data_IF_939677042700
#
_entry.id   IF_939677042700
#
_cell.length_a   1.000
_cell.length_b   1.000
_cell.length_c   1.000
_cell.angle_alpha   90.00
_cell.angle_beta   90.00
_cell.angle_gamma   90.00
#
_symmetry.space_group_name_H-M   'P 1'
#
loop_
_entity.id
_entity.type
_entity.pdbx_description
1 polymer ?
#
# COMPACT_ATOMS: atom_id res chain seq x y z
N UNK A 1 18.70 -20.62 -2.54
CA UNK A 1 18.07 -21.03 -3.47
C UNK A 1 16.82 -20.89 -4.52
N UNK A 2 16.57 -21.19 -5.32
CA UNK A 2 15.48 -20.82 -6.55
C UNK A 2 14.64 -21.79 -6.72
N UNK A 3 13.43 -22.10 -7.08
CA UNK A 3 12.52 -22.79 -7.98
C UNK A 3 11.80 -21.79 -9.13
N UNK A 4 11.16 -22.56 -10.05
CA UNK A 4 10.27 -21.65 -11.10
C UNK A 4 9.13 -22.13 -11.12
N UNK A 5 7.95 -21.87 -11.93
CA UNK A 5 6.72 -22.35 -12.56
C UNK A 5 6.84 -22.12 -13.30
N UNK A 6 7.36 -21.14 -14.25
CA UNK A 6 7.77 -20.89 -16.06
C UNK A 6 7.95 -19.41 -16.16
N UNK A 7 6.60 -19.09 -15.23
CA UNK A 7 6.43 -17.37 -14.99
C UNK A 7 7.72 -16.58 -14.20
N UNK A 8 7.21 -17.29 -12.77
CA UNK A 8 7.68 -16.65 -11.48
C UNK A 8 8.79 -17.25 -11.36
N UNK A 9 9.87 -16.78 -10.28
CA UNK A 9 10.69 -16.97 -9.62
C UNK A 9 10.79 -16.76 -8.10
N UNK A 10 10.66 -17.87 -7.81
CA UNK A 10 10.76 -18.17 -6.24
C UNK A 10 11.62 -18.23 -5.45
N UNK A 11 12.07 -17.40 -4.65
CA UNK A 11 13.50 -17.61 -3.98
C UNK A 11 13.47 -17.82 -2.75
N UNK A 12 13.99 -18.45 -1.82
CA UNK A 12 14.11 -18.74 -0.47
C UNK A 12 15.53 -19.78 -0.23
N UNK A 13 14.88 -20.08 1.19
CA UNK A 13 15.65 -21.53 1.83
C UNK A 13 15.27 -22.66 2.74
N UNK A 14 15.60 -23.37 2.81
CA UNK A 14 15.18 -24.79 3.28
C UNK A 14 14.12 -26.04 2.49
N UNK A 15 14.58 -25.29 1.20
CA UNK A 15 13.60 -26.35 -0.10
C UNK A 15 14.01 -27.42 -0.31
N UNK A 16 12.88 -28.44 0.06
CA UNK A 16 13.28 -30.07 0.17
C UNK A 16 12.17 -30.45 -1.23
N UNK A 17 12.21 -31.32 -2.13
CA UNK A 17 11.47 -31.73 -3.06
C UNK A 17 10.69 -33.09 -3.31
N UNK A 18 9.50 -33.22 -3.43
CA UNK A 18 9.25 -34.58 -4.09
C UNK A 18 8.60 -34.61 -5.66
N UNK A 19 8.83 -35.57 -6.49
CA UNK A 19 8.86 -35.66 -8.19
C UNK A 19 8.93 -33.89 -8.68
N UNK A 20 10.09 -33.01 -7.86
CA UNK A 20 10.11 -31.66 -8.53
C UNK A 20 8.98 -30.90 -8.17
N UNK A 21 8.52 -31.31 -6.87
CA UNK A 21 7.78 -30.11 -6.34
C UNK A 21 8.16 -30.16 -5.30
N UNK A 22 8.14 -28.71 -4.78
CA UNK A 22 8.73 -28.10 -3.25
C UNK A 22 7.35 -28.54 -2.45
N UNK A 23 8.21 -29.12 -1.28
CA UNK A 23 7.20 -29.77 -0.29
C UNK A 23 7.80 -28.86 1.26
N UNK A 24 8.81 -28.63 1.21
CA UNK A 24 9.29 -27.82 2.67
C UNK A 24 10.28 -26.67 2.16
N UNK A 25 10.46 -25.74 3.03
CA UNK A 25 11.26 -24.42 3.15
C UNK A 25 9.92 -23.45 3.11
N UNK A 26 11.05 -22.22 3.20
CA UNK A 26 10.25 -20.74 3.26
C UNK A 26 10.55 -20.07 2.36
N UNK A 27 9.59 -19.55 1.08
CA UNK A 27 9.70 -18.83 0.33
C UNK A 27 10.14 -16.88 0.88
N UNK A 28 11.12 -15.97 0.23
CA UNK A 28 11.22 -14.83 1.11
C UNK A 28 11.73 -14.10 -0.13
N UNK A 29 10.97 -14.03 -1.45
CA UNK A 29 10.85 -13.73 -2.38
C UNK A 29 9.75 -14.00 -3.65
N UNK A 30 9.42 -13.26 -4.82
CA UNK A 30 8.68 -13.89 -5.91
C UNK A 30 9.68 -12.66 -6.75
N UNK A 31 9.67 -13.14 -8.01
CA UNK A 31 9.86 -12.40 -8.90
C UNK A 31 9.40 -12.83 -10.43
N UNK A 32 8.70 -12.14 -10.78
CA UNK A 32 8.31 -12.02 -12.90
C UNK A 32 9.31 -11.94 -13.36
N UNK A 33 9.84 -11.87 -14.54
CA UNK A 33 10.83 -11.75 -15.48
C UNK A 33 10.23 -12.08 -16.94
N UNK A 34 10.87 -10.54 -17.96
CA UNK A 34 10.46 -10.71 -19.18
C UNK A 34 11.07 -11.57 -19.84
N UNK A 35 11.01 -11.36 -21.51
CA UNK A 35 11.74 -12.57 -22.32
C UNK A 35 13.29 -12.29 -22.23
N UNK A 36 13.85 -10.66 -21.84
CA UNK A 36 14.89 -10.01 -21.53
C UNK A 36 15.50 -10.39 -20.25
N UNK A 37 15.04 -10.80 -19.45
CA UNK A 37 15.34 -11.69 -18.13
C UNK A 37 15.89 -10.17 -16.94
N UNK A 38 14.72 -9.36 -17.09
CA UNK A 38 14.89 -7.84 -16.32
C UNK A 38 13.71 -8.32 -15.47
N UNK A 39 13.40 -8.47 -14.48
CA UNK A 39 12.50 -8.38 -13.17
C UNK A 39 11.38 -7.17 -13.24
N UNK A 40 10.09 -7.71 -13.95
CA UNK A 40 8.95 -6.88 -13.75
C UNK A 40 7.80 -6.53 -12.80
N UNK A 41 7.86 -7.50 -11.91
CA UNK A 41 7.96 -7.52 -10.53
C UNK A 41 8.29 -8.20 -9.92
N UNK A 42 8.11 -7.85 -8.70
CA UNK A 42 9.08 -7.92 -7.80
C UNK A 42 8.57 -8.52 -6.36
N UNK A 43 8.65 -9.09 -5.43
CA UNK A 43 7.76 -9.33 -3.74
C UNK A 43 9.02 -9.72 -3.18
N UNK A 44 9.68 -8.94 -1.64
CA UNK A 44 10.63 -9.75 -1.19
C UNK A 44 10.58 -9.18 -0.14
N UNK A 45 10.92 -10.24 1.33
CA UNK A 45 10.85 -9.44 3.18
C UNK A 45 9.80 -10.77 3.57
N UNK A 46 8.71 -11.79 2.28
CA UNK A 46 7.74 -12.34 2.60
C UNK A 46 8.67 -13.53 3.19
N UNK A 47 7.51 -14.37 3.84
CA UNK A 47 8.04 -15.27 4.94
C UNK A 47 6.90 -16.29 4.70
N UNK A 48 7.03 -17.45 3.92
CA UNK A 48 5.54 -18.15 3.34
C UNK A 48 6.25 -19.30 2.91
N UNK A 49 5.64 -20.27 3.57
CA UNK A 49 5.99 -22.10 3.56
C UNK A 49 5.51 -22.16 2.06
N UNK A 50 6.87 -22.76 1.12
CA UNK A 50 6.88 -23.15 0.06
C UNK A 50 5.45 -24.60 0.06
N UNK A 51 5.28 -25.40 0.60
CA UNK A 51 4.10 -26.53 1.07
C UNK A 51 2.77 -25.67 0.46
N UNK A 52 2.99 -24.43 1.48
CA UNK A 52 1.38 -23.98 1.51
C UNK A 52 1.21 -23.46 0.07
N UNK A 53 2.24 -22.53 -0.49
CA UNK A 53 2.16 -22.40 -2.14
C UNK A 53 1.73 -23.05 -2.49
N UNK A 54 1.64 -24.07 -3.00
CA UNK A 54 1.91 -25.21 -3.69
C UNK A 54 0.52 -26.31 -3.32
N UNK A 55 0.20 -25.89 -2.13
CA UNK A 55 -0.80 -26.59 -1.62
C UNK A 55 -1.96 -25.30 -2.16
N UNK A 56 -2.18 -24.34 -1.81
CA UNK A 56 -3.06 -22.88 -2.32
C UNK A 56 -3.17 -23.30 -4.12
N UNK A 57 -1.98 -23.21 -5.37
CA UNK A 57 -2.11 -23.47 -6.14
C UNK A 57 -3.20 -24.96 -6.70
N UNK A 58 -3.41 -25.51 -5.63
CA UNK A 58 -4.02 -27.00 -6.32
C UNK A 58 -5.48 -26.48 -6.41
N UNK A 59 -6.11 -25.49 -5.29
CA UNK A 59 -7.53 -25.73 -4.98
C UNK A 59 -8.30 -25.14 -6.29
N UNK A 60 -7.69 -24.64 -6.72
CA UNK A 60 -8.67 -23.13 -7.51
C UNK A 60 -9.20 -22.55 -6.49
N UNK A 61 -9.75 -22.34 -5.40
CA UNK A 61 -10.51 -21.59 -4.32
C UNK A 61 -9.78 -20.22 -4.25
N UNK A 62 -10.29 -19.14 -4.12
CA UNK A 62 -9.94 -17.86 -3.97
C UNK A 62 -9.32 -17.54 -2.32
N UNK A 63 -10.25 -18.58 -1.47
CA UNK A 63 -9.87 -18.29 0.11
C UNK A 63 -8.48 -18.52 0.62
N UNK A 64 -8.01 -19.53 0.11
CA UNK A 64 -6.63 -20.00 0.87
C UNK A 64 -5.45 -19.15 -0.50
N UNK A 65 -5.84 -18.58 -1.38
CA UNK A 65 -5.03 -17.71 -2.15
C UNK A 65 -5.01 -16.73 -1.49
N UNK A 66 -5.98 -16.06 -1.13
CA UNK A 66 -6.64 -14.93 0.20
C UNK A 66 -5.22 -14.74 0.71
N UNK A 67 -5.95 -15.99 1.74
CA UNK A 67 -5.47 -16.44 3.01
C UNK A 67 -3.51 -16.31 2.89
N UNK A 68 -3.16 -16.82 1.98
CA UNK A 68 -1.82 -16.99 1.75
C UNK A 68 -0.99 -15.44 1.24
N UNK A 69 -1.82 -14.99 0.56
CA UNK A 69 -1.54 -13.20 0.46
C UNK A 69 -1.51 -12.12 1.54
N UNK A 70 -3.04 -12.13 2.52
CA UNK A 70 -2.60 -11.97 3.85
C UNK A 70 -1.58 -12.24 4.35
N UNK A 71 -1.27 -13.49 4.42
CA UNK A 71 0.29 -13.88 5.51
C UNK A 71 1.42 -13.38 4.74
N UNK A 72 1.50 -13.36 3.36
CA UNK A 72 2.85 -13.47 3.01
C UNK A 72 3.13 -11.63 3.42
N UNK A 73 2.25 -10.80 2.99
CA UNK A 73 2.48 -9.17 3.13
C UNK A 73 2.10 -8.76 4.55
N UNK A 74 2.48 -10.01 5.97
CA UNK A 74 2.52 -9.25 7.32
C UNK A 74 3.98 -8.88 7.76
N UNK A 75 5.00 -8.88 7.06
CA UNK A 75 6.36 -8.68 7.30
C UNK A 75 6.65 -7.23 6.70
N UNK A 76 7.70 -6.97 7.22
CA UNK A 76 8.77 -5.38 6.21
C UNK A 76 8.92 -6.30 5.02
N UNK A 77 7.71 -5.92 3.95
CA UNK A 77 8.01 -5.97 2.76
C UNK A 77 8.53 -5.18 1.80
N UNK A 78 9.31 -5.17 0.02
CA UNK A 78 9.25 -4.38 -0.42
C UNK A 78 8.55 -5.50 -1.40
N UNK A 79 7.91 -4.10 -2.21
CA UNK A 79 6.73 -4.52 -3.66
C UNK A 79 7.74 -3.59 -4.72
N UNK A 80 7.67 -3.90 -5.78
CA UNK A 80 8.25 -3.33 -7.02
C UNK A 80 7.24 -3.88 -8.13
N UNK A 81 6.45 -2.96 -8.16
CA UNK A 81 5.63 -3.01 -9.58
C UNK A 81 6.41 -2.88 -11.49
N UNK A 82 5.35 -3.02 -12.51
CA UNK A 82 6.11 -3.03 -13.38
C UNK A 82 6.02 -1.33 -14.32
N UNK A 83 5.93 -1.46 -15.50
CA UNK A 83 5.98 -0.08 -16.31
C UNK A 83 4.48 -0.36 -16.66
N UNK A 84 3.62 -0.73 -16.52
CA UNK A 84 2.23 -1.13 -17.03
C UNK A 84 1.37 -0.46 -15.46
N UNK A 85 0.22 -0.25 -15.29
CA UNK A 85 -0.75 0.06 -14.60
C UNK A 85 -0.88 -1.09 -13.85
N UNK A 86 -0.72 -1.15 -12.20
CA UNK A 86 -0.48 -2.27 -11.02
C UNK A 86 -1.66 -1.86 -10.03
N UNK A 87 -2.29 -3.14 -9.31
CA UNK A 87 -2.92 -3.36 -8.03
C UNK A 87 -1.76 -4.14 -7.41
N UNK A 88 -0.87 -2.72 -5.96
CA UNK A 88 0.20 -3.03 -5.45
C UNK A 88 -0.88 -3.35 -4.23
N UNK A 89 -0.76 -4.24 -2.92
CA UNK A 89 -0.90 -3.86 -2.08
C UNK A 89 0.43 -4.03 -0.84
N UNK A 90 0.57 -3.08 0.31
CA UNK A 90 1.64 -3.13 1.50
C UNK A 90 1.49 -4.39 2.04
N UNK A 91 0.07 -4.34 3.25
CA UNK A 91 0.06 -5.37 3.76
C UNK A 91 0.08 -4.86 5.35
N UNK A 92 0.28 -5.65 6.09
CA UNK A 92 1.22 -4.81 7.38
C UNK A 92 2.59 -4.98 7.70
N UNK A 93 3.21 -4.01 8.07
CA UNK A 93 4.71 -4.29 8.44
C UNK A 93 5.11 -2.51 7.97
N UNK A 94 6.56 -2.46 8.16
CA UNK A 94 6.49 -1.19 7.37
C UNK A 94 7.23 -1.33 6.18
N UNK A 95 6.33 -1.26 5.15
CA UNK A 95 6.65 -1.52 3.53
C UNK A 95 7.34 -0.68 2.60
N UNK A 96 8.07 -1.08 1.64
CA UNK A 96 8.64 -0.12 0.83
C UNK A 96 7.68 -0.60 -0.82
N UNK A 97 6.87 0.46 -1.19
CA UNK A 97 6.20 0.18 -2.71
C UNK A 97 6.71 1.05 -3.39
N UNK A 98 6.57 0.60 -4.93
CA UNK A 98 7.44 0.94 -5.46
C UNK A 98 6.39 1.03 -7.20
N UNK A 99 5.46 1.27 -7.43
CA UNK A 99 4.90 1.54 -8.88
C UNK A 99 5.99 1.22 -10.08
N UNK A 100 6.46 2.18 -9.93
CA UNK A 100 7.19 2.70 -11.53
C UNK A 100 6.60 3.50 -12.09
N UNK A 101 5.80 2.60 -13.36
CA UNK A 101 5.28 3.50 -14.49
C UNK A 101 3.85 2.76 -14.12
N UNK A 102 2.99 4.08 -15.59
CA UNK A 102 1.54 3.17 -15.43
C UNK A 102 0.85 4.42 -14.16
N UNK A 103 -0.67 3.54 -14.27
CA UNK A 103 -1.31 4.39 -13.53
C UNK A 103 -1.76 3.35 -12.65
N UNK A 104 -1.05 3.87 -11.12
CA UNK A 104 -1.12 2.15 -9.93
C UNK A 104 -2.21 2.72 -9.23
N UNK A 105 -2.68 1.44 -8.30
CA UNK A 105 -3.13 1.79 -7.10
C UNK A 105 -2.83 1.36 -6.19
N UNK A 106 -2.26 1.66 -5.11
CA UNK A 106 -1.45 1.30 -4.28
C UNK A 106 -2.25 0.97 -2.78
N UNK A 107 -2.76 -0.10 -2.15
CA UNK A 107 -3.33 -0.01 -1.09
C UNK A 107 -2.43 -0.06 -0.01
N UNK A 108 -2.76 0.79 0.67
CA UNK A 108 -1.99 0.65 2.13
C UNK A 108 -2.73 0.17 3.34
N UNK A 109 -1.42 -0.23 3.89
CA UNK A 109 -1.91 -1.22 5.03
C UNK A 109 -0.93 -0.45 6.38
N UNK A 110 -1.49 -2.12 7.47
CA UNK A 110 -1.19 -1.15 8.84
C UNK A 110 1.07 -1.18 9.00
N UNK A 111 1.16 0.46 8.99
CA UNK A 111 2.79 0.16 9.71
C UNK A 111 3.29 1.59 9.39
N UNK A 112 4.38 1.62 9.00
CA UNK A 112 5.04 2.98 8.57
C UNK A 112 5.82 3.04 7.04
N UNK A 113 4.52 3.27 5.79
CA UNK A 113 5.13 2.06 4.90
C UNK A 113 5.43 3.47 4.05
N UNK A 114 6.22 3.36 2.85
CA UNK A 114 6.65 4.44 1.82
C UNK A 114 6.54 3.65 0.65
N UNK A 115 5.65 4.90 0.18
CA UNK A 115 5.14 4.69 -1.27
C UNK A 115 6.29 5.42 -2.62
N UNK A 116 6.28 5.44 -3.42
CA UNK A 116 6.60 5.82 -4.78
C UNK A 116 5.62 5.37 -5.65
N UNK A 117 4.97 6.29 -6.49
CA UNK A 117 3.71 5.72 -7.39
C UNK A 117 4.92 5.83 -8.54
N UNK A 118 5.32 6.60 -9.01
CA UNK A 118 6.49 6.60 -10.20
C UNK A 118 5.92 7.39 -11.49
N UNK A 119 5.43 6.85 -12.29
CA UNK A 119 4.80 7.63 -13.73
C UNK A 119 3.53 7.08 -13.87
N UNK A 120 2.28 7.99 -13.89
CA UNK A 120 1.10 7.96 -14.06
C UNK A 120 0.47 8.67 -13.32
N UNK A 121 -1.15 8.47 -13.20
CA UNK A 121 -2.26 8.41 -12.24
C UNK A 121 -2.20 7.62 -11.38
N UNK A 122 -1.60 8.19 -9.86
CA UNK A 122 -1.38 7.16 -9.06
C UNK A 122 -2.21 7.03 -8.09
N UNK A 123 -3.27 6.07 -7.63
CA UNK A 123 -4.13 6.28 -6.56
C UNK A 123 -3.39 5.59 -4.76
N UNK A 124 -3.03 5.97 -3.97
CA UNK A 124 -3.30 5.69 -2.90
C UNK A 124 -4.09 5.84 -1.78
N UNK A 125 -4.35 4.29 -1.54
CA UNK A 125 -5.88 3.72 -0.85
C UNK A 125 -5.59 3.64 0.09
N UNK A 126 -6.38 4.31 1.41
CA UNK A 126 -6.29 4.03 2.45
C UNK A 126 -7.91 3.26 2.88
N UNK A 127 -7.63 2.12 3.52
CA UNK A 127 -9.11 1.44 4.07
C UNK A 127 -9.73 1.72 4.88
N UNK A 128 -8.45 2.28 6.07
CA UNK A 128 -8.86 2.24 7.86
C UNK A 128 -7.86 3.50 8.11
N UNK A 129 -8.53 4.45 9.26
CA UNK A 129 -7.85 5.01 10.20
C UNK A 129 -6.30 4.55 10.15
N UNK A 130 -6.56 2.37 10.82
CA UNK A 130 -5.00 2.07 11.35
C UNK A 130 -3.98 2.22 10.49
N UNK A 131 -4.31 2.17 8.88
CA UNK A 131 -3.52 2.24 8.05
C UNK A 131 -1.95 3.31 8.33
N UNK A 132 -2.71 4.55 8.43
CA UNK A 132 -1.50 5.51 8.63
C UNK A 132 -2.02 6.61 9.74
N UNK A 133 -1.14 6.31 10.68
CA UNK A 133 -1.63 6.77 12.12
C UNK A 133 -0.95 8.21 12.07
N UNK A 134 -1.25 9.15 13.35
CA UNK A 134 0.03 10.72 13.80
C UNK A 134 1.29 10.10 14.26
N UNK A 135 1.51 8.48 14.47
CA UNK A 135 2.96 8.30 15.33
C UNK A 135 3.96 8.71 13.96
N UNK A 136 5.05 8.35 14.28
CA UNK A 136 6.18 8.29 13.44
C UNK A 136 6.46 6.68 13.01
N UNK A 137 6.54 6.11 13.96
CA UNK A 137 6.18 4.38 13.92
C UNK A 137 4.95 3.48 13.10
N UNK A 138 4.26 4.26 12.82
CA UNK A 138 2.73 4.02 12.19
C UNK A 138 2.06 5.13 11.20
N UNK A 139 3.21 5.71 10.19
CA UNK A 139 2.23 6.88 9.63
C UNK A 139 3.28 6.76 8.27
N UNK A 140 2.66 6.41 7.22
CA UNK A 140 2.59 6.44 6.02
C UNK A 140 3.37 7.98 5.50
N UNK A 141 4.80 7.86 4.52
CA UNK A 141 5.21 8.39 3.85
C UNK A 141 5.26 8.43 2.14
N UNK A 142 4.51 9.20 1.59
CA UNK A 142 3.93 9.22 -0.22
C UNK A 142 5.17 10.16 -0.54
N UNK A 143 6.40 9.32 -1.63
CA UNK A 143 7.95 10.03 -1.34
C UNK A 143 7.74 10.74 -2.60
N UNK A 144 6.91 11.12 -3.75
CA UNK A 144 6.78 11.34 -4.92
C UNK A 144 5.54 11.99 -6.00
N UNK A 145 4.35 12.45 -4.84
CA UNK A 145 3.14 12.59 -5.17
C UNK A 145 2.82 13.60 -6.23
N UNK A 146 2.66 13.33 -7.52
CA UNK A 146 2.05 14.39 -8.60
C UNK A 146 1.23 15.41 -8.39
N UNK A 147 1.99 16.07 -8.86
CA UNK A 147 0.23 17.31 -8.63
C UNK A 147 0.57 17.62 -10.58
N UNK A 148 1.01 17.13 -11.53
CA UNK A 148 0.88 17.73 -12.58
C UNK A 148 -0.46 17.56 -13.38
N UNK A 149 -1.07 18.61 -14.41
CA UNK A 149 -2.78 19.02 -14.11
C UNK A 149 -2.24 17.54 -15.69
N UNK A 150 -3.12 16.78 -15.59
CA UNK A 150 -4.07 15.72 -16.33
C UNK A 150 -2.96 14.04 -16.26
N UNK A 151 -1.86 14.30 -15.12
CA UNK A 151 -1.14 13.22 -14.23
C UNK A 151 -1.09 13.64 -12.88
N UNK A 152 -2.09 13.84 -12.45
CA UNK A 152 -1.81 14.04 -10.41
C UNK A 152 -2.47 13.36 -9.84
N UNK A 153 -1.93 12.40 -8.95
CA UNK A 153 -2.19 11.50 -7.84
C UNK A 153 -3.06 11.31 -7.24
N UNK A 154 -3.74 10.73 -6.81
CA UNK A 154 -4.72 11.08 -6.01
C UNK A 154 -4.63 9.88 -4.72
N UNK A 155 -4.99 10.58 -3.23
CA UNK A 155 -5.27 9.92 -1.88
C UNK A 155 -6.89 9.60 -1.96
N UNK A 156 -6.99 8.48 -2.14
CA UNK A 156 -8.15 7.65 -1.77
C UNK A 156 -8.40 7.13 -0.52
N UNK A 157 -9.45 8.66 0.42
CA UNK A 157 -9.92 7.64 1.38
C UNK A 157 -11.40 7.76 1.71
N UNK A 158 -12.21 7.36 0.46
CA UNK A 158 -13.57 6.69 0.23
C UNK A 158 -14.09 5.78 1.34
N UNK A 159 -12.99 4.72 1.39
CA UNK A 159 -12.85 3.88 2.42
C UNK A 159 -13.48 3.97 3.93
N UNK A 160 -12.75 4.96 4.64
CA UNK A 160 -12.88 5.34 5.60
C UNK A 160 -14.03 6.34 5.87
N UNK A 161 -14.66 5.04 6.70
CA UNK A 161 -16.15 6.32 7.89
C UNK A 161 -14.88 7.53 8.44
N UNK A 162 -15.38 8.46 7.92
CA UNK A 162 -15.02 10.22 8.66
C UNK A 162 -15.85 10.28 9.54
N UNK A 163 -17.36 9.99 9.83
CA UNK A 163 -17.84 10.35 11.35
C UNK A 163 -18.67 8.60 11.95
N UNK A 164 -17.78 8.47 12.41
CA UNK A 164 -18.71 7.00 13.29
C UNK A 164 -19.61 7.29 13.97
N UNK A 165 -19.89 8.52 14.60
CA UNK A 165 -21.35 8.66 15.31
C UNK A 165 -22.40 8.26 14.52
N UNK A 166 -22.12 8.53 13.02
CA UNK A 166 -23.50 8.81 12.16
C UNK A 166 -23.71 7.09 11.49
N UNK A 167 -24.44 6.67 11.12
CA UNK A 167 -24.49 5.04 10.26
C UNK A 167 -24.13 5.14 8.94
N UNK A 168 -23.42 4.39 8.55
CA UNK A 168 -22.94 4.48 7.01
C UNK A 168 -21.73 4.42 6.91
N UNK A 169 -20.63 4.84 5.96
CA UNK A 169 -19.43 4.98 5.05
C UNK A 169 -19.65 6.92 5.10
N UNK A 170 -19.62 7.99 6.39
CA UNK A 170 -19.03 9.36 5.94
C UNK A 170 -17.93 9.70 5.14
N UNK A 171 -18.37 10.36 4.01
CA UNK A 171 -16.75 11.51 3.04
C UNK A 171 -16.35 12.75 3.85
N UNK A 172 -15.24 12.58 4.22
CA UNK A 172 -14.62 13.65 5.10
C UNK A 172 -14.53 15.02 4.21
N UNK A 173 -14.87 15.86 4.99
CA UNK A 173 -15.30 17.65 4.75
C UNK A 173 -13.59 17.64 4.43
N UNK A 174 -12.79 18.28 3.22
CA UNK A 174 -11.79 18.91 3.13
C UNK A 174 -11.58 20.56 3.46
N UNK A 175 -11.03 20.61 4.69
CA UNK A 175 -11.22 22.18 5.44
C UNK A 175 -9.99 22.95 4.79
N UNK A 176 -8.66 22.40 3.81
CA UNK A 176 -7.97 23.16 3.40
C UNK A 176 -6.96 23.28 4.69
N UNK A 177 -6.54 24.75 5.20
CA UNK A 177 -5.56 25.04 6.30
C UNK A 177 -6.17 25.37 7.45
N UNK A 178 -7.69 25.08 7.53
CA UNK A 178 -8.55 25.46 9.10
C UNK A 178 -8.03 24.52 9.68
N UNK A 179 -8.55 24.94 10.98
CA UNK A 179 -8.07 24.22 12.32
C UNK A 179 -9.48 23.37 12.30
N UNK A 180 -9.81 22.23 13.23
CA UNK A 180 -10.96 21.37 13.60
C UNK A 180 -11.69 21.59 13.97
N UNK A 181 -13.13 21.93 14.03
CA UNK A 181 -14.05 22.10 14.55
C UNK A 181 -14.71 21.66 15.35
N UNK A 182 -14.42 20.33 15.33
CA UNK A 182 -14.58 19.11 16.47
C UNK A 182 -16.28 18.55 15.99
N UNK A 183 -16.31 18.72 14.57
CA UNK A 183 -17.61 17.85 13.68
C UNK A 183 -17.31 16.91 13.56
N UNK A 184 -16.17 16.08 13.66
CA UNK A 184 -15.48 14.81 13.25
C UNK A 184 -15.82 15.23 11.50
N UNK A 185 -14.83 14.02 10.65
CA UNK A 185 -15.16 14.03 9.08
C UNK A 185 -14.38 14.82 8.62
N UNK A 186 -13.26 15.61 9.38
CA UNK A 186 -12.36 16.96 8.55
C UNK A 186 -10.76 16.27 8.13
N UNK A 187 -10.66 16.74 6.68
CA UNK A 187 -9.68 16.39 6.54
C UNK A 187 -8.75 18.11 6.40
N UNK A 188 -7.89 18.24 6.82
CA UNK A 188 -6.83 19.55 6.51
C UNK A 188 -5.35 19.46 6.09
N UNK A 189 -4.64 20.10 6.03
CA UNK A 189 -3.03 19.78 5.29
C UNK A 189 -2.38 20.96 6.03
N UNK A 190 -1.09 20.48 6.29
CA UNK A 190 0.17 21.68 6.99
C UNK A 190 1.20 21.09 6.07
N UNK A 191 1.92 21.86 5.49
CA UNK A 191 2.98 22.70 4.16
C UNK A 191 3.94 23.32 5.31
N UNK A 192 5.14 22.72 4.98
CA UNK A 192 6.71 23.28 5.68
C UNK A 192 7.31 23.47 4.28
N UNK A 193 8.91 23.71 4.86
CA UNK A 193 9.65 24.23 3.23
C UNK A 193 10.03 22.69 2.72
N UNK A 194 10.46 21.91 3.03
CA UNK A 194 10.34 20.30 2.28
C UNK A 194 9.08 19.08 2.48
N UNK A 195 8.32 19.95 3.34
CA UNK A 195 7.34 18.59 4.09
C UNK A 195 6.37 18.76 4.14
N UNK A 196 4.84 18.37 3.79
CA UNK A 196 3.73 18.52 4.06
C UNK A 196 2.89 17.17 4.84
N UNK A 197 1.75 17.50 5.27
CA UNK A 197 0.80 16.55 6.16
C UNK A 197 -0.43 16.86 6.03
N UNK A 198 -0.83 15.34 5.27
CA UNK A 198 -2.60 15.29 5.01
C UNK A 198 -2.75 15.13 6.45
N UNK A 199 -3.87 15.21 7.12
CA UNK A 199 -4.12 15.25 8.59
C UNK A 199 -6.06 15.32 8.97
N UNK A 200 -6.29 14.06 9.69
CA UNK A 200 -7.94 13.77 9.64
C UNK A 200 -8.30 13.55 11.06
N UNK A 201 -9.49 14.76 11.43
CA UNK A 201 -10.48 14.14 12.63
C UNK A 201 -11.56 13.71 12.49
N UNK A 202 -11.50 12.51 12.69
CA UNK A 202 -12.47 11.42 12.14
C UNK A 202 -13.71 11.45 13.19
N UNK A 203 -13.69 11.39 14.16
CA UNK A 203 -14.31 11.35 15.48
C UNK A 203 -14.84 12.85 16.41
N UNK A 204 -14.09 13.54 15.78
CA UNK A 204 -14.23 15.20 16.08
C UNK A 204 -14.00 15.44 17.58
N UNK A 205 -12.65 15.25 18.15
CA UNK A 205 -12.44 15.52 19.44
C UNK A 205 -10.94 16.68 18.58
N UNK A 206 -10.93 17.04 17.93
CA UNK A 206 -10.33 18.29 17.44
C UNK A 206 -8.76 17.58 17.47
N UNK A 207 -8.45 16.23 17.78
CA UNK A 207 -7.33 15.64 17.48
C UNK A 207 -7.02 14.98 16.61
N UNK A 208 -5.76 14.85 15.75
CA UNK A 208 -5.84 14.14 14.34
C UNK A 208 -5.28 12.75 14.65
N UNK A 209 -6.26 12.03 14.30
CA UNK A 209 -6.60 10.59 14.36
C UNK A 209 -6.16 9.86 13.02
N UNK A 210 -5.72 10.50 12.05
CA UNK A 210 -5.03 9.95 10.92
C UNK A 210 -4.20 10.69 10.05
N UNK A 211 -3.51 10.51 9.81
CA UNK A 211 -1.83 11.51 9.16
C UNK A 211 -1.61 10.67 7.96
N UNK A 212 -1.01 11.55 6.82
CA UNK A 212 -0.49 11.22 5.73
C UNK A 212 1.11 12.02 5.58
N UNK A 213 2.12 11.53 5.65
CA UNK A 213 3.42 12.36 5.20
C UNK A 213 3.73 12.31 3.42
N UNK A 214 4.25 13.82 3.24
CA UNK A 214 4.89 13.49 2.33
C UNK A 214 6.15 14.59 2.04
N UNK A 215 7.56 13.91 1.31
CA UNK A 215 8.71 14.57 1.28
C UNK A 215 8.83 15.89 0.48
N UNK A 216 7.80 16.46 0.57
CA UNK A 216 7.33 17.67 -0.42
C UNK A 216 6.72 18.53 0.32
N UNK A 217 6.84 20.08 -0.16
CA UNK A 217 6.10 21.18 0.27
C UNK A 217 5.00 21.34 -0.79
N UNK A 218 3.67 20.37 -0.39
CA UNK A 218 2.64 20.20 -1.11
C UNK A 218 1.65 21.13 -0.49
N UNK A 219 1.11 21.81 -1.49
CA UNK A 219 -0.27 22.78 -1.45
C UNK A 219 -1.18 21.91 -2.12
N UNK A 220 -2.22 21.23 -0.96
CA UNK A 220 -3.86 20.53 -1.44
C UNK A 220 -4.88 21.16 -1.65
N UNK A 221 -5.59 20.90 -2.33
CA UNK A 221 -6.52 20.92 -2.83
C UNK A 221 -7.63 20.06 -3.02
N UNK A 222 -8.92 19.91 -2.61
CA UNK A 222 -10.20 18.69 -2.77
C UNK A 222 -10.13 17.60 -4.46
N UNK A 223 -9.87 18.52 -5.06
CA UNK A 223 -9.10 17.75 -6.16
C UNK A 223 -8.31 16.73 -6.61
N UNK A 224 -7.61 16.54 -5.34
CA UNK A 224 -6.51 15.30 -5.03
C UNK A 224 -6.99 14.51 -4.02
N UNK A 225 -7.87 14.45 -3.79
CA UNK A 225 -8.52 13.60 -2.77
C UNK A 225 -9.77 12.62 -3.20
N UNK A 226 -9.55 11.88 -2.87
CA UNK A 226 -11.15 11.16 -3.33
C UNK A 226 -11.65 10.71 -2.00
N UNK A 227 -12.51 11.45 -1.67
CA UNK A 227 -13.77 11.06 -0.66
C UNK A 227 -14.81 10.75 -0.39
#
# INVERSE_FOLDING_TARGET
>A
MQFSDGSNVYSGTGFTYEGGVPVSGTVTGIAEYDDENSAVHKLEGISISAASMVAAARTGETNDDEALILKALKGNDSVVGSEDGDHLFAGAGNDLIKGNGGDDTILSGAGADRFVGGTGRDFFTFAAVSDSTPSLATRDTILDFSRVSGNMDTIDLSAIDANTKVSGNQSFSFIGTRSFSGSGGELKYVSKASDSWVLADVNGDKKVDFAIHFDDAITFTSGMFWL
#
